data_IF_965202932625
#
_entry.id   IF_965202932625
#
_cell.length_a   1.000
_cell.length_b   1.000
_cell.length_c   1.000
_cell.angle_alpha   90.00
_cell.angle_beta   90.00
_cell.angle_gamma   90.00
#
_symmetry.space_group_name_H-M   'P 1'
#
loop_
_entity.id
_entity.type
_entity.pdbx_description
1 polymer ?
#
# COMPACT_ATOMS: atom_id res chain seq x y z
N UNK A 1 -15.57 16.05 -11.87
CA UNK A 1 -16.10 15.74 -10.17
C UNK A 1 -14.99 15.53 -9.75
N UNK A 2 -14.85 15.94 -8.59
CA UNK A 2 -13.65 15.92 -7.35
C UNK A 2 -13.80 14.92 -6.84
N UNK A 3 -13.12 14.05 -6.76
CA UNK A 3 -12.66 13.32 -5.65
C UNK A 3 -12.26 13.69 -4.20
N UNK A 4 -12.74 13.78 -3.40
CA UNK A 4 -12.91 14.01 -1.92
C UNK A 4 -12.51 12.91 -0.91
N UNK A 5 -12.30 12.89 0.22
CA UNK A 5 -11.97 11.84 1.30
C UNK A 5 -13.45 10.96 1.40
N UNK A 6 -14.50 11.63 1.15
CA UNK A 6 -15.95 11.12 1.61
C UNK A 6 -16.24 9.84 0.46
N UNK A 7 -16.09 10.61 -0.93
CA UNK A 7 -16.30 9.98 -2.19
C UNK A 7 -15.41 8.60 -2.59
N UNK A 8 -14.10 8.83 -2.04
CA UNK A 8 -13.01 7.67 -1.89
C UNK A 8 -13.54 6.72 -0.79
N UNK A 9 -13.79 7.11 -0.07
CA UNK A 9 -14.70 6.10 1.21
C UNK A 9 -15.73 5.12 0.29
N UNK A 10 -16.38 6.11 -0.09
CA UNK A 10 -17.90 5.52 -0.77
C UNK A 10 -17.28 4.84 -1.98
N UNK A 11 -16.41 5.25 -2.61
CA UNK A 11 -15.88 3.87 -3.56
C UNK A 11 -15.61 2.90 -3.09
N UNK A 12 -14.63 2.64 -2.34
CA UNK A 12 -13.68 2.00 -1.47
C UNK A 12 -14.82 0.62 -0.48
N UNK A 13 -15.86 1.38 -0.02
CA UNK A 13 -17.01 0.44 0.70
C UNK A 13 -17.81 -0.12 -0.63
N UNK A 14 -18.31 0.95 -1.54
CA UNK A 14 -19.22 -0.11 -2.17
C UNK A 14 -18.44 -1.01 -3.40
N UNK A 15 -17.10 -0.83 -3.94
CA UNK A 15 -16.54 -1.69 -4.35
C UNK A 15 -16.34 -3.23 -3.46
N UNK A 16 -15.61 -2.81 -2.46
CA UNK A 16 -15.57 -4.04 -1.31
C UNK A 16 -16.71 -4.55 -1.08
N UNK A 17 -17.94 -4.16 -1.47
CA UNK A 17 -19.49 -5.43 -0.83
C UNK A 17 -19.41 -5.53 -2.26
N UNK A 18 -19.38 -4.98 -3.86
CA UNK A 18 -19.69 -5.28 -4.62
C UNK A 18 -18.70 -6.61 -5.21
N UNK A 19 -17.45 -6.58 -4.63
CA UNK A 19 -16.60 -7.59 -4.72
C UNK A 19 -16.69 -8.90 -3.53
N UNK A 20 -17.16 -8.64 -2.42
CA UNK A 20 -17.48 -9.95 -1.72
C UNK A 20 -19.36 -10.69 -2.35
N UNK A 21 -20.07 -9.63 -3.28
CA UNK A 21 -21.03 -10.06 -3.76
C UNK A 21 -20.22 -11.37 -4.75
N UNK A 22 -20.03 -11.00 -5.52
CA UNK A 22 -19.34 -11.62 -6.82
C UNK A 22 -18.41 -13.01 -6.58
N UNK A 23 -17.41 -12.81 -5.52
CA UNK A 23 -17.07 -13.73 -4.82
C UNK A 23 -17.70 -14.59 -4.58
N UNK A 24 -18.70 -14.17 -3.34
CA UNK A 24 -19.70 -15.18 -2.85
C UNK A 24 -20.84 -15.65 -4.00
N UNK A 25 -21.35 -15.21 -4.72
CA UNK A 25 -22.20 -15.87 -6.10
C UNK A 25 -21.46 -17.10 -6.42
N UNK A 26 -20.31 -16.44 -7.11
CA UNK A 26 -18.94 -17.42 -7.86
C UNK A 26 -18.94 -19.08 -6.99
N UNK A 27 -19.10 -18.66 -5.80
CA UNK A 27 -18.19 -19.65 -4.60
C UNK A 27 -19.64 -20.81 -4.66
N UNK A 28 -20.91 -19.82 -3.95
CA UNK A 28 -21.97 -20.65 -3.82
C UNK A 28 -23.30 -21.03 -5.38
N UNK A 29 -22.70 -21.08 -6.11
CA UNK A 29 -22.84 -21.81 -7.62
C UNK A 29 -22.33 -22.97 -7.48
N UNK A 30 -20.64 -22.67 -7.41
CA UNK A 30 -19.83 -23.65 -7.29
C UNK A 30 -19.93 -24.54 -6.57
N UNK A 31 -20.13 -24.60 -5.18
CA UNK A 31 -20.57 -25.53 -3.70
C UNK A 31 -21.83 -25.92 -3.53
N UNK A 32 -22.97 -25.10 -4.49
CA UNK A 32 -24.13 -25.55 -4.53
C UNK A 32 -24.80 -25.23 -2.92
N UNK A 33 -23.95 -24.29 -1.98
CA UNK A 33 -24.64 -23.96 -0.83
C UNK A 33 -23.69 -22.56 -0.37
N UNK A 34 -24.53 -21.42 0.24
CA UNK A 34 -24.09 -20.24 0.54
C UNK A 34 -22.56 -20.35 1.71
N UNK A 35 -21.67 -19.48 0.53
CA UNK A 35 -20.44 -19.49 1.21
C UNK A 35 -19.84 -18.60 0.71
N UNK A 36 -19.48 -17.42 1.99
CA UNK A 36 -19.64 -16.44 2.09
C UNK A 36 -17.70 -16.09 2.35
N UNK A 37 -17.22 -15.57 1.21
CA UNK A 37 -15.75 -15.32 0.67
C UNK A 37 -14.90 -14.16 1.59
N UNK A 38 -16.09 -13.61 2.18
CA UNK A 38 -15.33 -12.24 2.66
C UNK A 38 -13.95 -12.88 3.36
N UNK A 39 -12.92 -12.25 3.93
CA UNK A 39 -11.57 -12.51 4.58
C UNK A 39 -12.23 -11.95 6.03
N UNK A 40 -13.04 -11.10 6.45
CA UNK A 40 -13.56 -10.61 7.42
C UNK A 40 -14.91 -11.54 7.52
N UNK A 41 -15.75 -11.53 8.72
CA UNK A 41 -17.23 -11.47 8.78
C UNK A 41 -17.78 -10.83 8.24
N UNK A 42 -18.00 -9.55 8.15
CA UNK A 42 -18.95 -9.02 7.25
C UNK A 42 -18.92 -9.10 6.12
N UNK A 43 -20.31 -8.63 4.68
CA UNK A 43 -19.96 -8.56 3.47
C UNK A 43 -18.80 -8.02 2.93
N UNK A 44 -18.17 -7.26 2.63
CA UNK A 44 -16.52 -6.76 2.50
C UNK A 44 -15.34 -7.65 2.01
N UNK A 45 -15.16 -7.34 0.65
CA UNK A 45 -13.52 -7.99 0.34
C UNK A 45 -13.24 -6.43 -0.09
N UNK A 46 -12.23 -6.29 0.70
CA UNK A 46 -11.46 -4.99 0.93
C UNK A 46 -10.46 -4.90 -0.48
N UNK A 47 -10.11 -5.58 -0.78
CA UNK A 47 -8.88 -6.04 -2.00
C UNK A 47 -9.43 -5.31 -3.41
N UNK A 48 -10.94 -5.91 -3.89
CA UNK A 48 -11.63 -4.97 -4.18
C UNK A 48 -11.85 -3.28 -4.30
N UNK A 49 -12.08 -2.87 -3.18
CA UNK A 49 -12.12 -1.38 -2.95
C UNK A 49 -10.92 -0.60 -2.60
N UNK A 50 -9.89 -1.47 -2.51
CA UNK A 50 -8.05 -0.79 -2.38
C UNK A 50 -8.06 -0.65 -3.97
N UNK A 51 -8.32 -2.19 -4.69
CA UNK A 51 -7.86 -1.43 -6.02
C UNK A 51 -8.91 -0.38 -7.10
N UNK A 52 -9.97 -0.94 -6.73
CA UNK A 52 -10.89 0.82 -7.44
C UNK A 52 -10.56 1.82 -6.49
N UNK A 53 -10.52 2.28 -5.51
CA UNK A 53 -9.82 3.44 -5.08
C UNK A 53 -8.25 3.76 -5.76
N UNK A 54 -7.38 2.73 -5.65
CA UNK A 54 -6.48 3.11 -6.82
C UNK A 54 -6.40 3.53 -8.06
N UNK A 55 -7.29 2.94 -8.48
CA UNK A 55 -7.76 2.91 -10.33
C UNK A 55 -8.25 4.24 -10.42
N UNK A 56 -9.38 4.88 -9.15
CA UNK A 56 -9.78 6.23 -9.62
C UNK A 56 -9.53 7.02 -9.09
N UNK A 57 -8.19 7.01 -8.41
CA UNK A 57 -7.14 8.18 -8.20
C UNK A 57 -6.21 7.82 -9.29
N UNK A 58 -5.73 6.78 -9.46
CA UNK A 58 -4.83 6.67 -10.52
C UNK A 58 -4.73 7.26 -11.78
N UNK A 59 -5.86 6.67 -12.38
CA UNK A 59 -6.65 6.08 -14.04
C UNK A 59 -7.42 7.46 -14.41
N UNK A 60 -7.71 8.30 -13.47
CA UNK A 60 -9.02 9.13 -14.60
C UNK A 60 -8.49 9.95 -15.21
N UNK A 61 -7.24 10.66 -15.54
CA UNK A 61 -6.46 10.95 -16.93
C UNK A 61 -6.63 10.00 -17.97
N UNK A 62 -6.56 8.82 -17.63
CA UNK A 62 -6.63 7.53 -19.26
C UNK A 62 -7.59 7.25 -19.29
N UNK A 63 -8.72 7.85 -19.17
CA UNK A 63 -9.89 7.37 -19.40
C UNK A 63 -10.40 8.01 -21.23
N UNK A 64 -9.35 8.84 -21.75
CA UNK A 64 -9.31 8.91 -23.06
C UNK A 64 -8.42 7.95 -23.94
N UNK A 65 -8.12 7.21 -23.41
CA UNK A 65 -6.95 6.04 -23.85
C UNK A 65 -6.81 4.29 -23.37
N UNK A 66 -8.49 4.03 -23.92
CA UNK A 66 -8.73 2.57 -23.59
C UNK A 66 -7.68 1.22 -23.25
N UNK A 67 -6.51 1.12 -23.98
CA UNK A 67 -5.83 0.42 -24.11
C UNK A 67 -4.64 0.59 -22.83
N UNK A 68 -4.09 1.99 -22.36
CA UNK A 68 -3.46 1.87 -21.51
C UNK A 68 -4.29 1.61 -19.92
N UNK A 69 -5.23 2.47 -20.45
CA UNK A 69 -6.38 2.59 -18.96
C UNK A 69 -6.95 0.54 -18.89
N UNK A 70 -6.77 0.13 -19.71
CA UNK A 70 -6.73 -1.85 -19.20
C UNK A 70 -5.45 -2.11 -18.92
N UNK A 71 -4.54 -1.89 -19.37
CA UNK A 71 -3.00 -2.29 -18.69
C UNK A 71 -3.00 -1.76 -17.62
N UNK A 72 -3.08 -0.74 -17.61
CA UNK A 72 -2.87 0.39 -15.97
C UNK A 72 -4.01 -1.03 -15.10
N UNK A 73 -5.73 -0.71 -15.03
CA UNK A 73 -6.27 -1.67 -14.33
C UNK A 73 -5.32 -3.02 -14.29
N UNK A 74 -5.26 -4.10 -15.21
CA UNK A 74 -4.96 -5.04 -14.93
C UNK A 74 -3.62 -5.22 -14.40
N UNK A 75 -2.67 -4.58 -13.92
CA UNK A 75 -1.63 -4.24 -13.33
C UNK A 75 -1.77 -4.23 -11.89
N UNK A 76 -2.91 -2.81 -11.64
CA UNK A 76 -3.14 -2.72 -10.50
C UNK A 76 -3.51 -3.57 -10.04
N UNK A 77 -4.50 -4.21 -10.59
CA UNK A 77 -5.32 -5.04 -9.88
C UNK A 77 -4.16 -6.10 -9.39
N UNK A 78 -3.54 -6.98 -10.47
CA UNK A 78 -2.75 -7.94 -9.91
C UNK A 78 -1.53 -7.82 -9.07
N UNK A 79 -1.43 -6.30 -8.90
CA UNK A 79 -0.17 -6.06 -7.66
C UNK A 79 -1.08 -6.07 -6.58
N UNK A 80 -2.60 -5.62 -6.27
CA UNK A 80 -3.50 -5.44 -5.57
C UNK A 80 -3.81 -6.77 -4.66
N UNK A 81 -3.62 -7.84 -5.62
CA UNK A 81 -4.47 -9.25 -5.21
C UNK A 81 -2.87 -9.90 -4.28
N UNK A 82 -1.86 -9.98 -5.45
CA UNK A 82 -0.53 -10.29 -5.31
C UNK A 82 -0.40 -9.85 -3.83
N UNK A 83 -0.05 -8.55 -3.53
CA UNK A 83 0.50 -7.76 -2.65
C UNK A 83 -0.56 -8.61 -1.15
N UNK A 84 -2.04 -8.50 -1.30
CA UNK A 84 -2.52 -8.93 -0.72
C UNK A 84 -2.62 -10.62 -0.08
N UNK A 85 -2.16 -11.44 -0.83
CA UNK A 85 -2.28 -12.61 -0.51
C UNK A 85 -0.64 -12.89 0.05
N UNK A 86 0.24 -12.42 -0.69
CA UNK A 86 1.35 -12.09 0.43
C UNK A 86 0.90 -11.92 1.87
N UNK A 87 0.48 -10.63 2.21
CA UNK A 87 0.26 -10.13 3.39
C UNK A 87 -0.58 -11.00 4.12
N UNK A 88 -1.79 -11.52 3.70
CA UNK A 88 -2.48 -12.23 4.39
C UNK A 88 -1.78 -13.91 4.36
N UNK A 89 -1.20 -14.12 3.69
CA UNK A 89 -0.36 -16.21 3.97
C UNK A 89 0.64 -15.45 5.36
N UNK A 90 1.40 -14.41 5.22
CA UNK A 90 2.14 -14.44 6.61
C UNK A 90 1.59 -14.01 7.66
N UNK A 91 0.34 -13.15 7.66
CA UNK A 91 0.54 -12.60 8.72
C UNK A 91 -0.79 -14.17 9.80
N UNK A 92 -1.31 -14.99 8.83
CA UNK A 92 -2.27 -15.83 9.30
C UNK A 92 -1.57 -17.62 8.90
N UNK A 93 -0.43 -17.09 8.08
CA UNK A 93 0.80 -18.36 7.62
C UNK A 93 -0.15 -19.75 7.00
N UNK A 94 -1.37 -19.03 5.96
CA UNK A 94 -2.34 -19.98 4.87
C UNK A 94 -2.33 -19.27 3.92
N UNK A 95 -2.45 -19.82 2.84
CA UNK A 95 -2.73 -19.56 1.46
C UNK A 95 -4.53 -19.55 1.18
N UNK A 96 -4.73 -18.16 1.32
CA UNK A 96 -6.33 -18.37 0.87
C UNK A 96 -6.52 -18.37 -0.40
N UNK A 97 -6.18 -18.33 -1.26
CA UNK A 97 -6.52 -19.13 -2.86
C UNK A 97 -4.98 -19.44 -2.81
N UNK A 98 -5.01 -20.34 -4.39
CA UNK A 98 -4.04 -20.74 -5.18
C UNK A 98 -4.24 -21.15 -6.70
N UNK A 99 -3.35 -20.60 -7.83
CA UNK A 99 -3.85 -20.72 -8.70
C UNK A 99 -2.63 -21.53 -9.38
N UNK A 100 -1.74 -22.22 -8.85
CA UNK A 100 -0.28 -22.81 -8.94
C UNK A 100 -0.73 -23.90 -10.28
N UNK A 101 -1.60 -24.42 -10.10
CA UNK A 101 -2.47 -24.78 -11.42
C UNK A 101 -2.82 -24.11 -12.58
N UNK A 102 -2.84 -22.52 -13.01
CA UNK A 102 -3.30 -22.13 -13.88
C UNK A 102 -2.00 -21.60 -14.97
N UNK A 103 -2.05 -21.49 -16.00
CA UNK A 103 -0.83 -21.11 -16.84
C UNK A 103 -0.83 -19.44 -16.44
N UNK A 104 1.00 -19.48 -16.65
CA UNK A 104 1.18 -17.66 -16.26
C UNK A 104 0.89 -17.29 -15.33
N UNK A 105 1.02 -18.07 -14.15
CA UNK A 105 0.88 -17.81 -12.55
C UNK A 105 2.09 -17.14 -12.17
N UNK A 106 1.82 -16.26 -11.30
CA UNK A 106 2.91 -15.63 -10.17
C UNK A 106 2.65 -16.34 -9.08
N UNK A 107 3.52 -17.15 -8.83
CA UNK A 107 4.17 -17.97 -7.15
C UNK A 107 2.43 -18.24 -6.72
N UNK A 108 1.47 -18.43 -7.90
CA UNK A 108 0.60 -18.94 -7.76
C UNK A 108 -0.58 -18.03 -6.75
N UNK A 109 -0.13 -17.07 -6.49
CA UNK A 109 -1.13 -15.65 -5.92
C UNK A 109 -1.85 -14.87 -7.56
N UNK A 110 -1.37 -14.89 -8.52
CA UNK A 110 -2.30 -13.85 -9.66
C UNK A 110 -1.98 -14.74 -10.74
N UNK A 111 -2.84 -15.01 -11.50
CA UNK A 111 -2.37 -15.61 -12.78
C UNK A 111 -3.17 -14.32 -14.22
N UNK A 112 -2.85 -14.86 -15.30
CA UNK A 112 -2.41 -13.95 -16.43
C UNK A 112 -4.28 -13.93 -16.94
N UNK A 113 -4.87 -14.70 -16.75
CA UNK A 113 -6.52 -14.98 -16.91
C UNK A 113 -7.26 -14.37 -16.03
N UNK A 114 -6.75 -14.23 -14.50
CA UNK A 114 -7.55 -13.25 -13.99
C UNK A 114 -7.09 -11.82 -13.95
N UNK A 115 -5.77 -11.61 -13.98
CA UNK A 115 -5.50 -10.31 -14.78
C UNK A 115 -6.29 -9.44 -15.85
N UNK A 116 -6.71 -10.02 -16.44
CA UNK A 116 -6.86 -9.77 -17.79
C UNK A 116 -8.09 -9.31 -17.31
N UNK A 117 -9.45 -10.10 -16.49
CA UNK A 117 -10.34 -10.31 -15.74
C UNK A 117 -10.80 -8.85 -15.01
N UNK A 118 -9.75 -8.72 -14.64
CA UNK A 118 -9.50 -7.43 -13.38
C UNK A 118 -8.91 -6.34 -13.92
N UNK A 119 -8.47 -6.28 -15.31
CA UNK A 119 -8.22 -4.93 -16.30
C UNK A 119 -9.71 -4.76 -17.13
N UNK A 120 -10.38 -5.76 -17.18
CA UNK A 120 -11.79 -5.80 -17.99
C UNK A 120 -12.53 -4.80 -16.99
N UNK A 121 -12.85 -5.57 -15.81
CA UNK A 121 -13.52 -4.89 -14.48
C UNK A 121 -13.76 -3.28 -14.09
N UNK A 122 -12.01 -3.73 -13.81
CA UNK A 122 -11.23 -1.97 -13.16
C UNK A 122 -11.42 -1.24 -14.57
N UNK A 123 -11.53 -1.17 -16.07
CA UNK A 123 -11.46 0.07 -17.33
C UNK A 123 -13.41 0.02 -16.77
N UNK A 124 -14.39 -0.96 -17.01
CA UNK A 124 -15.39 -0.76 -16.16
C UNK A 124 -15.88 0.14 -15.36
N UNK A 125 -15.14 0.31 -14.14
CA UNK A 125 -15.64 0.76 -13.04
C UNK A 125 -14.79 2.35 -12.98
N UNK A 126 -13.93 2.50 -13.87
CA UNK A 126 -13.43 3.92 -14.09
C UNK A 126 -14.00 4.89 -15.41
N UNK A 127 -14.65 4.00 -16.15
CA UNK A 127 -15.69 4.98 -17.08
C UNK A 127 -16.76 5.20 -17.03
N UNK A 128 -17.34 3.69 -15.98
CA UNK A 128 -18.41 4.04 -15.87
C UNK A 128 -19.02 3.96 -14.47
N UNK A 129 -18.75 3.03 -13.71
CA UNK A 129 -18.86 2.60 -12.24
C UNK A 129 -18.78 3.58 -11.19
N UNK A 130 -17.53 4.28 -11.33
CA UNK A 130 -17.33 5.51 -10.54
C UNK A 130 -18.66 6.78 -11.00
N UNK A 131 -18.44 6.78 -12.25
CA UNK A 131 -19.07 8.11 -12.77
C UNK A 131 -20.87 7.49 -11.74
N UNK A 132 -21.49 6.69 -12.00
CA UNK A 132 -22.70 5.96 -11.60
C UNK A 132 -22.46 6.53 -10.35
N UNK A 133 -21.87 5.71 -9.02
CA UNK A 133 -21.61 5.89 -7.97
C UNK A 133 -21.62 7.25 -7.69
N UNK A 134 -20.90 8.09 -8.30
CA UNK A 134 -20.80 9.56 -7.78
C UNK A 134 -21.87 10.69 -7.86
N UNK A 135 -22.52 10.21 -9.14
CA UNK A 135 -23.97 10.58 -9.11
C UNK A 135 -25.09 10.33 -7.97
N UNK A 136 -24.76 8.77 -7.92
CA UNK A 136 -25.79 8.61 -6.59
C UNK A 136 -25.71 9.28 -5.74
N UNK A 137 -24.19 9.06 -5.06
CA UNK A 137 -23.94 9.76 -3.70
C UNK A 137 -24.30 11.32 -3.80
N UNK A 138 -24.27 12.01 -4.78
CA UNK A 138 -24.80 13.57 -4.80
C UNK A 138 -26.09 13.88 -4.97
N UNK A 139 -27.15 12.47 -4.66
CA UNK A 139 -28.72 12.71 -4.34
C UNK A 139 -28.82 12.62 -2.91
N UNK A 140 -27.95 11.97 -2.61
CA UNK A 140 -27.65 12.27 -0.91
C UNK A 140 -27.61 13.21 -0.20
N UNK A 141 -28.10 13.79 0.70
CA UNK A 141 -27.29 15.16 1.73
C UNK A 141 -26.68 14.89 2.25
N UNK A 142 -25.36 15.40 1.95
CA UNK A 142 -23.81 15.43 2.64
C UNK A 142 -23.84 15.27 3.58
N UNK A 143 -25.25 15.34 5.11
CA UNK A 143 -25.01 14.97 6.45
C UNK A 143 -25.17 13.90 6.34
N UNK A 144 -25.91 12.71 5.27
CA UNK A 144 -26.07 11.42 5.53
C UNK A 144 -25.15 10.81 4.98
N UNK A 145 -24.76 11.08 4.21
CA UNK A 145 -23.42 11.00 3.32
C UNK A 145 -22.05 10.76 4.51
N UNK A 146 -22.14 11.76 4.97
CA UNK A 146 -21.05 11.40 5.93
C UNK A 146 -21.43 10.69 7.43
N UNK A 147 -22.58 10.33 7.41
CA UNK A 147 -22.44 9.94 9.17
C UNK A 147 -23.05 8.24 8.31
N UNK A 148 -23.89 8.10 7.57
CA UNK A 148 -23.20 7.02 6.62
C UNK A 148 -21.88 6.16 6.54
N UNK A 149 -20.84 6.95 5.58
CA UNK A 149 -19.34 6.44 5.50
C UNK A 149 -18.73 6.11 6.65
N UNK A 150 -19.08 7.08 7.92
CA UNK A 150 -18.04 7.24 9.39
C UNK A 150 -18.82 5.48 9.89
N UNK A 151 -20.32 5.16 10.29
CA UNK A 151 -20.04 4.66 10.39
C UNK A 151 -20.21 2.99 9.52
N UNK A 152 -20.30 2.82 8.12
CA UNK A 152 -20.02 1.33 8.01
C UNK A 152 -18.53 1.29 7.85
N UNK A 153 -17.35 2.42 7.63
CA UNK A 153 -16.25 2.06 8.13
C UNK A 153 -15.50 1.78 9.40
N UNK A 154 -16.53 2.42 10.27
CA UNK A 154 -16.64 1.87 11.65
C UNK A 154 -16.58 0.70 12.11
N UNK A 155 -17.67 0.19 11.16
CA UNK A 155 -17.99 -1.51 11.18
C UNK A 155 -17.25 -2.26 10.56
N UNK A 156 -16.29 -1.45 9.51
CA UNK A 156 -15.79 -2.56 8.25
C UNK A 156 -14.36 -2.56 9.47
N UNK A 157 -14.14 -1.40 9.96
CA UNK A 157 -12.79 -1.66 10.59
C UNK A 157 -12.93 -2.85 12.21
N UNK A 158 -13.63 -2.21 12.64
CA UNK A 158 -14.13 -3.57 14.00
C UNK A 158 -14.52 -4.80 13.55
N UNK A 159 -14.99 -5.05 12.32
CA UNK A 159 -15.01 -6.62 11.51
C UNK A 159 -13.54 -7.30 11.46
N UNK A 160 -12.54 -6.26 11.32
CA UNK A 160 -11.45 -6.61 10.52
C UNK A 160 -10.52 -7.00 12.39
N UNK A 161 -10.64 -6.09 12.81
CA UNK A 161 -9.95 -6.16 14.15
C UNK A 161 -10.55 -7.41 14.95
N UNK A 162 -12.04 -7.40 14.93
CA UNK A 162 -12.62 -8.89 15.40
C UNK A 162 -11.90 -10.22 14.59
N UNK A 163 -11.62 -10.11 13.45
CA UNK A 163 -11.11 -10.85 12.34
C UNK A 163 -9.88 -11.20 12.43
N UNK A 164 -8.64 -10.37 12.98
CA UNK A 164 -7.70 -10.39 13.13
C UNK A 164 -6.85 -10.80 14.69
N UNK A 165 -8.16 -10.32 15.85
CA UNK A 165 -7.82 -11.07 17.01
C UNK A 165 -8.30 -12.83 16.87
N UNK A 166 -9.30 -12.78 16.53
CA UNK A 166 -9.55 -14.09 16.13
C UNK A 166 -8.39 -14.90 15.67
N UNK A 167 -7.70 -14.49 14.53
CA UNK A 167 -7.43 -15.68 13.52
C UNK A 167 -5.72 -15.24 13.87
N UNK A 168 -5.23 -14.55 14.63
CA UNK A 168 -3.78 -14.55 15.68
C UNK A 168 -3.80 -14.98 16.71
N UNK A 169 -4.56 -16.14 16.83
CA UNK A 169 -4.07 -16.83 18.41
C UNK A 169 -2.87 -17.54 18.51
N UNK A 170 -1.90 -17.01 17.17
CA UNK A 170 -0.71 -18.05 17.06
C UNK A 170 0.85 -16.74 17.70
N UNK A 171 0.13 -15.27 17.34
CA UNK A 171 1.25 -14.19 18.12
C UNK A 171 1.40 -13.78 19.24
N UNK A 172 0.86 -14.90 20.26
CA UNK A 172 0.71 -14.51 21.62
C UNK A 172 1.97 -15.21 21.93
N UNK A 173 3.34 -14.87 22.21
CA UNK A 173 4.19 -15.17 22.90
C UNK A 173 4.88 -14.57 23.39
N UNK A 174 4.22 -12.93 23.92
CA UNK A 174 5.16 -12.34 24.97
C UNK A 174 4.28 -12.28 26.46
N UNK A 175 5.18 -12.37 27.55
CA UNK A 175 4.54 -12.67 28.25
C UNK A 175 3.40 -11.90 29.32
N UNK A 176 4.07 -10.62 29.03
CA UNK A 176 3.19 -9.16 29.37
C UNK A 176 1.77 -9.38 28.82
N UNK A 177 1.64 -9.69 27.87
CA UNK A 177 -0.03 -9.90 26.83
C UNK A 177 -0.74 -11.06 27.45
N UNK A 178 0.51 -12.51 28.00
CA UNK A 178 -0.29 -13.44 28.83
C UNK A 178 -1.10 -12.84 30.01
N UNK A 179 -0.88 -12.21 30.55
CA UNK A 179 -1.28 -11.37 31.66
C UNK A 179 -2.42 -11.00 31.75
N UNK A 180 -2.50 -9.82 30.84
CA UNK A 180 -3.49 -9.00 30.66
C UNK A 180 -4.80 -9.70 29.86
N UNK A 181 -4.49 -10.82 29.20
CA UNK A 181 -5.00 -12.05 28.59
C UNK A 181 -5.59 -12.67 30.08
N UNK A 182 -5.52 -13.13 31.01
CA UNK A 182 -6.10 -14.32 31.92
C UNK A 182 -6.83 -13.29 32.91
N UNK A 183 -6.32 -11.73 33.05
CA UNK A 183 -7.88 -10.88 33.43
C UNK A 183 -9.09 -10.76 33.01
N UNK A 184 -8.98 -10.86 31.09
CA UNK A 184 -9.95 -10.56 30.72
C UNK A 184 -10.50 -12.18 29.88
N UNK A 185 -9.77 -12.66 29.92
CA UNK A 185 -10.42 -14.12 30.30
C UNK A 185 -11.63 -14.47 30.94
N UNK A 186 -11.31 -14.31 32.26
CA UNK A 186 -12.38 -14.55 33.52
C UNK A 186 -13.81 -13.93 32.90
N UNK A 187 -14.17 -12.99 32.01
CA UNK A 187 -15.00 -12.31 32.07
C UNK A 187 -15.85 -13.03 30.28
N UNK A 188 -15.11 -12.98 29.16
CA UNK A 188 -15.70 -13.42 28.01
C UNK A 188 -15.02 -14.40 27.26
N UNK A 189 -14.46 -15.30 27.94
CA UNK A 189 -14.18 -16.60 27.31
C UNK A 189 -15.47 -17.42 26.44
N UNK A 190 -16.70 -17.12 26.64
CA UNK A 190 -17.55 -17.66 25.69
C UNK A 190 -17.55 -17.27 24.93
N UNK A 191 -17.88 -15.82 25.04
CA UNK A 191 -18.45 -15.10 23.33
C UNK A 191 -17.01 -15.08 22.35
N UNK A 192 -15.42 -15.06 23.20
CA UNK A 192 -14.95 -15.25 22.36
C UNK A 192 -14.74 -16.58 21.45
N UNK A 193 -14.58 -17.54 22.49
CA UNK A 193 -14.18 -19.06 21.91
C UNK A 193 -15.59 -19.32 20.80
N UNK A 194 -16.96 -19.06 20.85
CA UNK A 194 -17.92 -18.72 20.38
C UNK A 194 -17.14 -17.86 18.91
N UNK A 195 -16.95 -16.83 18.76
CA UNK A 195 -16.14 -15.51 17.90
C UNK A 195 -15.70 -16.60 17.25
N UNK A 196 -14.45 -17.34 17.57
CA UNK A 196 -13.32 -17.73 16.70
C UNK A 196 -13.60 -19.03 15.91
N UNK A 197 -14.40 -19.76 17.10
CA UNK A 197 -15.32 -20.87 15.93
C UNK A 197 -15.88 -21.02 14.85
N UNK A 198 -16.48 -19.64 15.06
CA UNK A 198 -17.76 -19.40 14.49
C UNK A 198 -16.77 -18.52 12.80
N UNK A 199 -15.37 -17.83 13.24
CA UNK A 199 -14.88 -17.48 12.10
C UNK A 199 -14.20 -18.49 10.99
N UNK A 200 -13.73 -19.41 12.36
CA UNK A 200 -12.50 -20.37 12.16
C UNK A 200 -13.72 -21.59 10.84
N UNK A 201 -14.90 -21.91 11.48
CA UNK A 201 -15.66 -22.74 10.98
C UNK A 201 -16.10 -21.98 9.41
N UNK A 202 -15.67 -20.61 9.25
CA UNK A 202 -16.39 -20.06 7.97
C UNK A 202 -15.11 -19.97 7.08
N UNK A 203 -13.89 -19.44 7.45
CA UNK A 203 -13.17 -19.80 6.46
C UNK A 203 -12.80 -20.98 5.94
N UNK A 204 -12.62 -22.19 7.36
CA UNK A 204 -12.74 -23.59 6.39
C UNK A 204 -14.11 -24.14 5.69
N UNK A 205 -15.16 -23.37 5.32
CA UNK A 205 -16.24 -23.69 4.76
C UNK A 205 -15.90 -22.91 3.40
N UNK A 206 -15.56 -21.38 3.16
CA UNK A 206 -14.84 -20.31 2.44
C UNK A 206 -14.02 -21.08 1.70
N UNK A 207 -12.52 -21.23 2.06
CA UNK A 207 -11.53 -21.98 1.12
C UNK A 207 -11.16 -23.22 1.89
N UNK A 208 -11.28 -24.25 1.59
CA UNK A 208 -11.68 -25.66 1.74
C UNK A 208 -9.89 -26.10 1.62
N UNK A 209 -9.63 -25.67 0.30
CA UNK A 209 -8.36 -26.04 0.14
C UNK A 209 -6.73 -24.99 0.34
N UNK A 210 -7.32 -24.66 1.79
CA UNK A 210 -6.17 -24.05 2.16
C UNK A 210 -4.84 -24.84 2.70
N UNK A 211 -4.02 -24.55 1.76
CA UNK A 211 -2.41 -25.29 1.62
C UNK A 211 -1.81 -25.09 3.07
N UNK A 212 -1.70 -25.63 4.14
CA UNK A 212 -0.56 -24.95 4.81
C UNK A 212 1.08 -25.42 4.92
N UNK A 213 1.73 -23.98 4.28
CA UNK A 213 2.70 -24.50 3.36
C UNK A 213 3.48 -25.24 4.56
N UNK A 214 4.03 -26.44 3.66
CA UNK A 214 5.51 -27.18 4.41
C UNK A 214 6.24 -26.68 5.09
N UNK A 215 6.34 -26.84 6.67
CA UNK A 215 7.46 -25.67 7.22
C UNK A 215 9.08 -26.45 6.67
N UNK A 216 9.13 -25.20 5.36
CA UNK A 216 10.27 -25.21 5.35
C UNK A 216 11.40 -24.84 5.97
N UNK A 217 12.34 -25.70 6.61
CA UNK A 217 13.50 -25.72 7.40
C UNK A 217 14.12 -24.45 6.92
N UNK A 218 13.90 -23.40 8.22
CA UNK A 218 14.88 -22.48 8.92
C UNK A 218 13.29 -21.37 9.05
N UNK A 219 13.38 -21.07 10.39
CA UNK A 219 11.93 -19.83 10.41
C UNK A 219 13.06 -18.96 10.48
N UNK A 220 13.10 -18.26 9.57
CA UNK A 220 13.13 -16.82 9.26
C UNK A 220 12.57 -16.01 10.14
N UNK A 221 13.22 -15.43 10.84
CA UNK A 221 12.30 -14.39 12.41
C UNK A 221 11.73 -13.37 11.96
N UNK A 222 10.43 -13.36 11.80
CA UNK A 222 9.92 -12.25 10.99
C UNK A 222 9.98 -11.04 11.40
N UNK A 223 10.30 -10.10 10.59
CA UNK A 223 11.11 -8.34 10.90
C UNK A 223 9.25 -8.16 12.24
N UNK A 224 10.34 -7.50 13.08
CA UNK A 224 10.03 -6.61 14.23
C UNK A 224 9.76 -5.36 13.24
N UNK A 225 8.68 -4.60 14.51
CA UNK A 225 8.49 -3.95 13.72
C UNK A 225 9.99 -2.25 13.68
N UNK A 226 10.79 -2.58 14.84
CA UNK A 226 11.97 -1.89 15.03
C UNK A 226 12.89 -1.71 13.81
N UNK A 227 12.79 -3.36 12.76
CA UNK A 227 13.40 -3.68 11.87
C UNK A 227 12.65 -3.18 10.56
N UNK A 228 11.52 -2.86 10.74
CA UNK A 228 10.56 -1.95 9.53
C UNK A 228 11.03 -0.39 9.85
N UNK A 229 11.21 -0.01 10.59
CA UNK A 229 11.39 1.34 10.86
C UNK A 229 13.14 1.61 10.88
N UNK A 230 14.09 0.76 11.15
CA UNK A 230 15.45 0.97 10.84
C UNK A 230 15.44 1.01 9.33
N UNK A 231 14.95 -0.24 8.56
CA UNK A 231 15.01 -0.43 7.19
C UNK A 231 14.80 0.96 6.72
N UNK A 232 12.97 1.66 6.45
CA UNK A 232 13.02 2.87 6.44
C UNK A 232 13.63 4.09 6.19
N UNK A 233 14.74 3.85 7.70
CA UNK A 233 15.39 5.13 7.56
C UNK A 233 16.37 5.21 6.81
N UNK A 234 17.22 3.79 6.95
CA UNK A 234 18.20 3.49 6.38
C UNK A 234 17.79 3.78 4.51
N UNK A 235 16.66 3.00 4.28
CA UNK A 235 16.66 2.87 2.53
C UNK A 235 15.73 4.43 2.35
N UNK A 236 15.34 5.08 3.15
CA UNK A 236 14.85 6.82 2.97
C UNK A 236 16.41 7.71 2.45
N UNK A 237 17.29 7.42 3.26
CA UNK A 237 18.66 8.56 3.44
C UNK A 237 19.85 7.22 2.32
N UNK A 238 19.58 6.15 2.19
CA UNK A 238 20.67 5.80 1.00
C UNK A 238 19.99 5.80 -0.27
N UNK A 239 18.41 6.17 -0.26
CA UNK A 239 17.81 6.49 -1.59
C UNK A 239 17.88 7.73 -2.11
N UNK A 240 18.22 8.76 -0.96
CA UNK A 240 18.30 10.11 -1.16
C UNK A 240 19.36 10.71 -1.85
N UNK A 241 20.55 9.72 -1.46
CA UNK A 241 21.60 9.90 -1.45
C UNK A 241 22.48 9.30 -3.27
N UNK A 242 21.70 7.90 -3.16
CA UNK A 242 21.92 7.30 -4.38
C UNK A 242 21.35 8.11 -5.45
N UNK A 243 19.91 9.04 -5.54
CA UNK A 243 18.71 9.74 -6.28
C UNK A 243 19.77 11.09 -6.72
N UNK A 244 20.30 11.44 -5.70
CA UNK A 244 20.98 13.16 -5.65
C UNK A 244 22.54 12.86 -6.50
N UNK A 245 23.19 11.78 -6.55
CA UNK A 245 24.19 11.37 -7.17
C UNK A 245 24.00 10.96 -8.51
N UNK A 246 23.11 10.21 -8.55
CA UNK A 246 22.43 10.00 -10.06
C UNK A 246 22.25 10.72 -10.94
N UNK A 247 21.05 12.25 -10.22
CA UNK A 247 20.92 13.56 -10.68
C UNK A 247 22.30 14.09 -11.49
N UNK A 248 23.29 14.25 -10.10
CA UNK A 248 24.69 15.22 -10.71
C UNK A 248 25.18 13.78 -11.81
N UNK A 249 25.27 12.88 -12.06
CA UNK A 249 25.77 12.01 -13.27
C UNK A 249 24.74 12.16 -14.33
N UNK A 250 23.62 12.32 -13.99
CA UNK A 250 23.16 12.35 -15.47
C UNK A 250 23.12 13.87 -16.01
N UNK A 251 22.24 14.70 -14.96
CA UNK A 251 21.90 15.91 -15.32
C UNK A 251 23.13 17.33 -15.32
N UNK A 252 23.98 16.95 -14.13
CA UNK A 252 25.00 17.91 -14.16
C UNK A 252 24.81 18.66 -12.89
N UNK A 253 23.92 18.79 -12.22
CA UNK A 253 23.07 19.57 -11.29
C UNK A 253 22.87 18.65 -9.91
N UNK A 254 23.88 19.35 -8.75
CA UNK A 254 22.86 18.31 -7.56
C UNK A 254 21.80 19.17 -7.05
N UNK A 255 21.18 18.56 -6.94
CA UNK A 255 19.84 18.51 -6.72
C UNK A 255 19.08 17.65 -5.36
N UNK A 256 18.46 18.59 -4.38
CA UNK A 256 17.71 17.64 -3.44
C UNK A 256 16.72 16.70 -3.53
N UNK A 257 16.49 15.34 -3.26
CA UNK A 257 15.93 14.33 -3.52
C UNK A 257 15.17 14.05 -2.51
N UNK A 258 15.43 14.43 -1.50
CA UNK A 258 14.65 14.58 -0.31
C UNK A 258 13.41 14.74 -0.46
N UNK A 259 12.28 13.95 0.50
CA UNK A 259 11.10 14.07 0.58
C UNK A 259 10.41 15.31 1.85
N UNK A 260 11.82 15.02 2.76
CA UNK A 260 11.08 15.85 4.01
C UNK A 260 12.16 16.96 4.35
N UNK A 261 11.67 17.95 5.40
CA UNK A 261 12.51 19.42 5.13
C UNK A 261 13.44 19.37 6.11
N UNK A 262 13.85 18.17 6.87
CA UNK A 262 14.89 17.77 7.86
C UNK A 262 15.69 16.29 7.32
N UNK A 263 17.31 16.80 6.84
CA UNK A 263 17.87 15.86 6.54
C UNK A 263 17.40 15.24 5.30
N UNK A 264 18.23 14.66 4.59
CA UNK A 264 18.38 14.32 3.66
C UNK A 264 17.66 12.41 3.12
N UNK A 265 16.13 12.76 3.21
CA UNK A 265 15.20 11.33 3.51
C UNK A 265 14.37 10.86 2.18
N UNK A 266 14.23 10.46 1.36
CA UNK A 266 13.68 9.66 0.36
C UNK A 266 12.71 8.95 1.36
N UNK A 267 11.05 9.74 1.41
CA UNK A 267 10.13 8.59 1.97
C UNK A 267 9.58 7.47 0.80
N UNK A 268 9.88 7.74 -0.40
CA UNK A 268 9.57 6.92 -1.48
C UNK A 268 10.54 5.50 -1.57
N UNK A 269 11.43 5.82 -1.49
CA UNK A 269 12.71 5.21 -1.33
C UNK A 269 12.99 4.52 0.26
N UNK A 270 12.49 5.08 1.33
CA UNK A 270 12.53 4.20 2.39
C UNK A 270 11.21 3.35 2.85
N UNK A 271 9.92 3.42 1.92
CA UNK A 271 9.02 2.71 1.54
C UNK A 271 9.03 1.05 0.60
N UNK A 272 9.61 1.96 -0.04
CA UNK A 272 10.16 1.22 -1.04
C UNK A 272 11.04 -0.52 -0.63
N UNK A 273 11.87 0.19 -0.11
CA UNK A 273 13.14 -1.13 1.05
C UNK A 273 11.83 -1.72 2.01
N UNK A 274 10.99 -1.15 2.48
CA UNK A 274 10.37 -1.80 3.47
C UNK A 274 9.61 -2.69 2.96
N UNK A 275 8.68 -2.59 1.50
CA UNK A 275 8.44 -2.98 0.85
C UNK A 275 8.66 -3.99 0.34
N UNK A 276 9.81 -4.01 0.14
CA UNK A 276 10.60 -5.13 -0.83
C UNK A 276 11.30 -5.92 0.02
N UNK A 277 11.70 -5.72 1.41
CA UNK A 277 12.01 -6.30 2.22
C UNK A 277 10.79 -7.60 3.05
N UNK A 278 9.76 -6.76 3.16
CA UNK A 278 8.41 -7.20 3.16
C UNK A 278 8.25 -8.23 2.44
N UNK A 279 7.76 -7.72 0.60
CA UNK A 279 7.39 -8.75 -0.14
C UNK A 279 7.86 -9.84 -0.76
N UNK A 280 9.22 -9.65 -1.12
CA UNK A 280 10.38 -9.94 -1.65
C UNK A 280 11.37 -11.71 -0.49
N UNK A 281 11.02 -11.16 0.97
CA UNK A 281 12.00 -12.15 1.66
C UNK A 281 11.40 -13.66 1.11
N UNK A 282 12.09 -14.11 1.55
CA UNK A 282 12.07 -15.99 0.93
C UNK A 282 12.23 -16.25 -0.79
N UNK A 283 12.52 -14.91 -1.02
CA UNK A 283 12.59 -15.08 -2.91
C UNK A 283 14.35 -15.21 -3.57
N UNK A 284 15.17 -15.51 -2.40
CA UNK A 284 16.63 -15.92 -2.53
C UNK A 284 16.81 -16.93 -3.87
N UNK A 285 15.72 -17.93 -3.69
CA UNK A 285 15.56 -19.20 -4.38
C UNK A 285 15.24 -19.12 -5.75
N UNK A 286 14.46 -17.82 -6.35
CA UNK A 286 14.09 -17.80 -7.37
C UNK A 286 14.70 -17.24 -8.32
N UNK A 287 14.51 -17.98 -9.57
CA UNK A 287 15.55 -17.14 -10.94
C UNK A 287 15.58 -15.67 -10.79
N UNK A 288 16.62 -14.86 -11.42
CA UNK A 288 16.86 -13.43 -11.50
C UNK A 288 15.50 -12.96 -12.69
N UNK A 289 15.37 -13.57 -13.42
CA UNK A 289 13.92 -13.53 -13.90
C UNK A 289 12.61 -13.52 -13.60
N UNK A 290 12.75 -14.18 -12.60
CA UNK A 290 11.31 -13.99 -11.83
C UNK A 290 11.11 -12.50 -11.20
N UNK A 291 12.53 -12.36 -9.99
CA UNK A 291 12.78 -11.13 -9.12
C UNK A 291 12.68 -9.99 -10.28
N UNK A 292 13.72 -9.77 -11.35
CA UNK A 292 13.34 -9.18 -12.62
C UNK A 292 11.76 -8.38 -12.98
N UNK A 293 10.91 -9.66 -13.60
CA UNK A 293 10.00 -9.36 -13.70
C UNK A 293 8.88 -8.98 -12.49
N UNK A 294 9.48 -9.47 -11.52
CA UNK A 294 8.63 -8.49 -10.08
C UNK A 294 8.77 -7.54 -10.03
N UNK A 295 10.09 -7.38 -9.85
CA UNK A 295 10.53 -5.26 -9.91
C UNK A 295 9.87 -4.74 -11.24
N UNK A 296 9.89 -4.91 -12.02
CA UNK A 296 9.67 -4.50 -13.52
C UNK A 296 7.83 -3.70 -13.09
N UNK A 297 7.22 -4.74 -12.63
CA UNK A 297 5.32 -4.89 -12.58
C UNK A 297 5.82 -4.08 -11.25
N UNK A 298 6.34 -4.80 -10.28
CA UNK A 298 5.92 -3.93 -8.80
C UNK A 298 6.25 -2.71 -8.60
N UNK A 299 7.68 -2.35 -9.20
CA UNK A 299 8.27 -0.93 -9.47
C UNK A 299 7.38 0.00 -10.03
N UNK A 300 7.51 -0.21 -10.99
CA UNK A 300 5.91 0.71 -11.88
C UNK A 300 4.58 0.65 -11.31
N UNK A 301 4.21 0.06 -10.90
CA UNK A 301 3.15 0.29 -10.16
C UNK A 301 3.40 0.78 -8.56
N UNK A 302 4.87 0.60 -8.05
CA UNK A 302 4.65 1.43 -6.73
C UNK A 302 4.84 3.23 -7.32
N UNK A 303 5.59 3.84 -8.14
CA UNK A 303 6.20 4.59 -8.81
C UNK A 303 4.65 5.11 -9.54
N UNK A 304 3.95 4.58 -9.99
CA UNK A 304 2.66 5.39 -10.48
C UNK A 304 1.82 5.75 -9.08
N UNK A 305 1.57 4.78 -8.06
CA UNK A 305 0.44 5.35 -7.11
C UNK A 305 1.49 5.86 -5.79
N UNK A 306 2.82 6.26 -5.72
CA UNK A 306 3.26 7.08 -5.36
C UNK A 306 3.08 8.81 -5.94
N UNK A 307 3.44 8.92 -7.19
CA UNK A 307 2.82 9.92 -8.07
C UNK A 307 1.39 10.43 -7.72
N UNK A 308 0.58 9.37 -7.86
CA UNK A 308 -0.63 9.91 -8.01
C UNK A 308 -1.26 10.04 -6.49
N UNK A 309 -0.93 9.43 -5.21
CA UNK A 309 -1.24 9.50 -3.82
C UNK A 309 -0.53 11.37 -3.57
N UNK A 310 0.70 11.71 -4.63
CA UNK A 310 1.51 12.88 -4.09
C UNK A 310 0.92 13.98 -4.79
N UNK A 311 0.09 14.03 -6.01
CA UNK A 311 -0.72 14.79 -6.41
C UNK A 311 -2.18 15.17 -5.65
N UNK A 312 -2.78 13.82 -5.47
CA UNK A 312 -3.79 13.85 -4.50
C UNK A 312 -3.93 14.90 -3.32
N UNK A 313 -2.59 14.41 -1.94
CA UNK A 313 -2.53 14.67 -0.76
C UNK A 313 -2.16 15.86 -0.78
N UNK A 314 -1.10 16.99 -1.92
CA UNK A 314 -0.40 17.59 -2.15
C UNK A 314 -0.82 18.51 -3.54
N UNK A 315 -1.59 18.36 -4.17
CA UNK A 315 -1.46 19.27 -5.48
C UNK A 315 -0.19 19.32 -6.31
N UNK A 316 0.53 18.61 -5.95
CA UNK A 316 2.09 18.81 -6.68
C UNK A 316 2.23 17.24 -7.50
N UNK A 317 2.43 17.33 -8.40
CA UNK A 317 3.34 16.21 -8.99
C UNK A 317 5.13 16.46 -9.25
N UNK A 318 6.06 15.71 -8.37
CA UNK A 318 7.63 15.62 -8.11
C UNK A 318 8.21 15.26 -9.38
N UNK A 319 7.48 14.40 -9.98
CA UNK A 319 8.53 13.70 -11.46
C UNK A 319 7.45 14.07 -12.78
N UNK A 320 7.49 13.97 -13.91
CA UNK A 320 6.74 14.03 -14.80
C UNK A 320 7.67 13.35 -16.38
N UNK A 321 7.07 12.05 -16.68
CA UNK A 321 7.51 11.43 -17.50
C UNK A 321 7.19 11.40 -18.68
N UNK A 322 6.14 12.62 -19.11
CA UNK A 322 5.38 12.69 -20.32
C UNK A 322 6.19 13.34 -21.67
N UNK A 323 6.98 13.83 -21.26
CA UNK A 323 8.12 13.61 -22.10
C UNK A 323 8.85 12.47 -22.88
N UNK A 324 8.99 11.41 -22.10
CA UNK A 324 9.14 9.91 -23.01
C UNK A 324 8.26 9.08 -23.59
N UNK A 325 8.79 8.12 -24.49
CA UNK A 325 7.73 7.17 -24.59
C UNK A 325 7.78 6.08 -24.25
N UNK A 326 6.65 5.59 -24.40
CA UNK A 326 6.24 4.53 -23.23
C UNK A 326 5.94 4.87 -21.89
N UNK A 327 5.24 5.99 -21.93
CA UNK A 327 4.82 7.30 -20.45
C UNK A 327 3.49 6.69 -20.13
N UNK A 328 2.92 6.28 -19.00
CA UNK A 328 1.74 6.00 -19.01
C UNK A 328 1.24 7.12 -17.68
N UNK A 329 0.58 7.59 -18.68
CA UNK A 329 0.38 9.13 -17.50
C UNK A 329 1.30 10.06 -16.90
N UNK A 330 2.44 10.40 -17.56
CA UNK A 330 3.53 11.16 -17.61
C UNK A 330 3.92 10.70 -16.10
N UNK A 331 3.69 9.28 -15.47
CA UNK A 331 3.85 9.12 -14.12
C UNK A 331 4.63 8.10 -13.95
N UNK A 332 4.96 7.42 -14.79
CA UNK A 332 6.07 6.31 -15.12
C UNK A 332 6.29 5.88 -16.42
N UNK A 333 7.38 5.26 -16.55
CA UNK A 333 7.59 4.98 -17.93
C UNK A 333 8.16 3.32 -18.18
N UNK A 334 8.90 2.51 -19.73
CA UNK A 334 8.60 1.45 -19.32
C UNK A 334 10.50 1.50 -19.25
N UNK A 335 11.07 2.35 -19.74
CA UNK A 335 12.79 2.37 -18.81
C UNK A 335 13.04 2.76 -17.90
N UNK A 336 12.38 3.19 -16.74
CA UNK A 336 12.51 3.10 -14.99
C UNK A 336 11.36 1.89 -15.02
N UNK A 337 11.06 1.63 -15.71
CA UNK A 337 9.98 0.05 -15.12
C UNK A 337 11.42 -1.34 -15.03
N UNK A 338 12.25 -0.84 -16.20
CA UNK A 338 13.47 -1.74 -16.71
C UNK A 338 14.31 -1.82 -15.25
N UNK A 339 14.46 -0.29 -14.76
CA UNK A 339 15.35 0.07 -13.64
C UNK A 339 14.93 -0.45 -12.67
N UNK A 340 13.46 -0.72 -12.17
CA UNK A 340 12.58 -1.27 -11.20
C UNK A 340 13.55 -2.42 -11.15
N UNK A 341 13.06 -3.48 -12.29
CA UNK A 341 13.14 -4.94 -12.18
C UNK A 341 15.00 -5.41 -11.78
N UNK A 342 15.94 -4.52 -12.67
CA UNK A 342 17.33 -4.59 -11.99
C UNK A 342 17.31 -4.38 -10.66
N UNK A 343 17.35 -3.15 -10.09
CA UNK A 343 16.81 -2.65 -8.51
C UNK A 343 15.95 -3.98 -7.93
N UNK A 344 15.57 -4.51 -8.21
CA UNK A 344 14.85 -5.60 -7.13
C UNK A 344 15.75 -6.69 -7.27
N UNK A 345 16.09 -7.28 -8.52
CA UNK A 345 17.65 -8.23 -8.52
C UNK A 345 18.84 -7.60 -7.89
N UNK A 346 19.39 -6.51 -7.84
CA UNK A 346 20.37 -6.68 -7.23
C UNK A 346 19.85 -5.57 -5.84
N UNK A 347 19.00 -5.86 -4.78
CA UNK A 347 18.48 -5.58 -3.74
C UNK A 347 18.52 -7.12 -3.31
N UNK A 348 17.97 -8.42 -3.98
CA UNK A 348 17.55 -9.41 -3.18
C UNK A 348 19.19 -9.97 -3.40
N UNK A 349 20.08 -9.76 -4.27
CA UNK A 349 21.10 -10.70 -4.25
C UNK A 349 22.20 -10.00 -3.52
N UNK A 350 22.08 -8.66 -3.55
CA UNK A 350 23.54 -7.76 -2.41
C UNK A 350 22.95 -7.00 -1.45
N UNK A 351 21.87 -6.13 -1.76
CA UNK A 351 21.50 -5.22 -0.76
C UNK A 351 20.83 -5.98 0.29
N UNK A 352 19.52 -6.69 0.42
CA UNK A 352 19.34 -7.33 1.22
C UNK A 352 20.20 -8.18 2.32
N UNK A 353 20.67 -9.10 1.68
CA UNK A 353 21.89 -9.29 2.52
C UNK A 353 22.53 -8.58 3.45
N UNK A 354 23.33 -7.24 2.54
CA UNK A 354 23.88 -6.67 3.29
C UNK A 354 23.18 -5.85 4.70
N UNK A 355 21.93 -5.14 4.04
CA UNK A 355 21.35 -4.38 5.19
C UNK A 355 21.13 -5.26 6.29
N UNK A 356 20.57 -6.88 6.60
CA UNK A 356 20.58 -7.78 6.76
C UNK A 356 21.78 -8.06 8.19
N UNK A 357 23.02 -7.83 8.06
CA UNK A 357 23.89 -8.37 8.42
C UNK A 357 24.10 -7.23 9.09
N UNK A 358 23.89 -5.50 8.27
CA UNK A 358 23.90 -4.22 9.04
C UNK A 358 23.37 -4.21 10.66
N UNK A 359 22.25 -4.43 9.58
CA UNK A 359 21.01 -4.64 10.80
C UNK A 359 21.03 -5.60 12.10
N UNK A 360 21.77 -6.84 12.23
CA UNK A 360 22.01 -7.94 12.97
C UNK A 360 23.74 -7.23 13.89
N UNK A 361 24.21 -6.53 13.31
CA UNK A 361 25.22 -5.74 13.83
C UNK A 361 24.68 -4.34 15.32
N UNK A 362 24.08 -4.04 14.21
CA UNK A 362 23.37 -2.55 14.48
C UNK A 362 22.28 -2.95 15.52
N UNK A 363 21.18 -4.23 15.45
CA UNK A 363 20.57 -4.52 16.97
C UNK A 363 21.11 -4.80 18.25
N UNK A 364 22.89 -5.66 18.15
CA UNK A 364 23.49 -5.37 19.45
C UNK A 364 23.75 -3.74 19.89
N UNK A 365 24.09 -2.73 19.66
CA UNK A 365 24.00 -1.71 20.05
C UNK A 365 22.60 -0.42 20.01
N UNK A 366 21.73 -0.40 19.23
CA UNK A 366 20.37 0.07 19.46
C UNK A 366 19.58 -0.59 20.81
N UNK A 367 19.79 0.41 21.52
CA UNK A 367 18.63 0.27 22.52
C UNK A 367 16.89 0.45 22.01
N UNK A 368 15.90 0.20 22.64
CA UNK A 368 14.92 0.22 22.69
C UNK A 368 14.47 1.60 21.94
N UNK A 369 14.74 2.65 23.48
CA UNK A 369 14.90 3.87 23.32
C UNK A 369 14.93 4.51 21.57
N UNK A 370 16.22 4.40 21.07
CA UNK A 370 16.86 4.77 20.17
C UNK A 370 15.55 4.90 18.65
N UNK A 371 15.01 3.17 19.14
CA UNK A 371 13.70 3.06 17.90
C UNK A 371 13.17 3.88 18.09
N UNK A 372 12.55 4.07 19.20
CA UNK A 372 11.19 5.27 19.77
C UNK A 372 11.44 6.32 19.42
N UNK A 373 12.70 6.97 20.09
CA UNK A 373 13.42 8.33 19.12
C UNK A 373 12.99 8.66 18.04
N UNK A 374 13.47 7.63 17.13
CA UNK A 374 13.73 7.71 15.63
C UNK A 374 12.28 7.99 14.83
N UNK A 375 11.59 6.96 15.42
CA UNK A 375 10.24 6.97 15.01
C UNK A 375 9.47 7.86 14.96
N UNK A 376 9.31 8.56 16.21
CA UNK A 376 8.81 9.72 16.39
C UNK A 376 9.33 10.96 15.90
N UNK A 377 10.73 11.06 15.99
CA UNK A 377 11.53 12.14 14.73
C UNK A 377 10.65 11.63 13.05
N UNK A 378 10.80 10.65 12.43
CA UNK A 378 10.86 10.36 11.57
C UNK A 378 8.59 10.73 11.26
N UNK A 379 7.86 10.61 12.40
CA UNK A 379 7.07 10.66 12.31
C UNK A 379 6.54 12.27 12.33
N UNK A 380 7.66 13.24 13.29
CA UNK A 380 7.24 14.61 13.17
C UNK A 380 7.92 15.07 12.23
N UNK A 381 8.91 14.80 11.78
CA UNK A 381 9.48 15.05 10.31
C UNK A 381 8.22 15.16 9.12
N UNK A 382 8.10 14.21 9.18
CA UNK A 382 7.04 13.47 7.45
C UNK A 382 5.89 14.48 8.11
N UNK A 383 5.12 14.95 9.25
CA UNK A 383 3.85 15.69 9.26
C UNK A 383 4.39 17.01 9.41
N UNK A 384 5.45 17.56 9.60
CA UNK A 384 6.04 19.19 9.66
C UNK A 384 5.96 19.54 8.02
N UNK A 385 7.16 18.25 7.02
CA UNK A 385 7.04 18.52 5.61
C UNK A 385 6.22 18.37 5.24
N UNK A 386 5.04 18.13 5.32
CA UNK A 386 3.17 17.66 5.08
C UNK A 386 2.65 19.14 5.14
N UNK A 387 2.60 19.60 6.29
CA UNK A 387 2.20 20.94 6.47
C UNK A 387 2.98 21.95 5.69
N UNK A 388 3.82 21.78 5.79
CA UNK A 388 4.95 22.74 4.88
C UNK A 388 4.97 23.02 3.40
N UNK A 389 4.61 21.99 2.81
CA UNK A 389 4.19 21.49 2.17
C UNK A 389 2.72 22.48 1.38
N UNK A 390 1.97 21.75 1.99
CA UNK A 390 0.30 22.66 2.02
C UNK A 390 0.51 24.09 2.00
N UNK A 391 1.54 24.46 3.06
CA UNK A 391 1.46 25.80 3.65
C UNK A 391 2.25 26.67 2.12
N UNK A 392 3.34 26.10 1.67
CA UNK A 392 3.82 26.74 0.63
C UNK A 392 2.87 26.42 -0.74
N UNK A 393 2.40 25.62 -0.93
CA UNK A 393 1.31 25.82 -2.14
C UNK A 393 0.16 26.80 -1.58
N UNK A 394 -0.64 26.68 -0.44
CA UNK A 394 -0.98 27.74 -0.36
C UNK A 394 -0.80 29.47 -0.50
N UNK A 395 0.60 29.64 -0.16
CA UNK A 395 1.23 30.82 -0.05
C UNK A 395 1.74 31.27 -1.16
N UNK A 396 1.73 30.31 -2.00
CA UNK A 396 2.22 30.56 -4.02
C UNK A 396 1.14 30.44 -4.62
N UNK A 397 -0.23 30.50 -3.92
CA UNK A 397 -1.46 30.62 -4.59
C UNK A 397 -1.81 32.56 -3.79
N UNK A 398 -1.28 32.83 -3.54
CA UNK A 398 -1.78 34.05 -2.65
C UNK A 398 -2.91 34.43 -1.30
N UNK A 399 -2.66 32.73 -1.06
CA UNK A 399 -3.75 32.96 0.59
C UNK A 399 -2.67 33.01 1.46
N UNK A 400 -3.17 34.25 2.47
CA UNK A 400 -2.94 35.00 3.74
C UNK A 400 -2.45 33.88 4.51
N UNK A 401 -1.68 33.49 5.49
CA UNK A 401 -1.59 32.87 6.79
C UNK A 401 -3.31 33.32 8.10
N UNK A 402 -3.42 31.88 8.05
CA UNK A 402 -4.57 32.02 8.76
C UNK A 402 -4.85 31.96 10.15
N UNK A 403 -3.70 31.31 10.65
CA UNK A 403 -3.32 31.17 12.33
C UNK A 403 -1.70 31.14 12.57
N UNK A 404 -1.92 30.58 13.62
CA UNK A 404 -0.15 30.99 14.62
C UNK A 404 0.82 30.22 13.64
N UNK A 405 0.17 28.62 13.37
CA UNK A 405 0.99 27.83 12.46
C UNK A 405 1.16 27.93 11.05
N UNK A 406 0.22 29.09 10.64
CA UNK A 406 0.61 29.35 9.30
C UNK A 406 1.83 30.33 9.27
N UNK A 407 1.71 31.26 10.33
CA UNK A 407 3.14 32.03 10.55
C UNK A 407 4.28 31.26 10.68
N UNK A 408 4.12 30.55 11.86
CA UNK A 408 5.34 29.90 12.09
C UNK A 408 6.13 28.90 11.18
N UNK A 409 5.20 28.67 10.05
CA UNK A 409 5.63 27.82 8.36
C UNK A 409 6.10 28.40 7.79
N UNK A 410 5.39 29.75 7.55
CA UNK A 410 6.31 30.75 6.72
C UNK A 410 7.19 31.72 7.08
N UNK A 411 7.99 31.52 8.60
CA UNK A 411 8.54 32.23 9.11
C UNK A 411 10.05 31.03 8.70
N UNK A 412 9.79 29.72 8.92
CA UNK A 412 10.82 28.74 9.25
C UNK A 412 10.83 28.12 8.03
N UNK A 413 9.80 28.07 7.17
CA UNK A 413 10.17 27.23 5.74
C UNK A 413 8.85 28.22 4.90
N UNK A 414 10.16 29.19 4.51
CA UNK A 414 10.27 30.08 3.49
C UNK A 414 9.94 29.18 1.90
N UNK A 415 9.47 30.23 1.13
CA UNK A 415 9.66 29.58 -0.33
C UNK A 415 10.99 29.13 -0.83
N UNK A 416 12.22 30.55 -0.44
CA UNK A 416 13.60 29.93 -0.95
C UNK A 416 13.87 28.19 -0.32
N UNK A 417 13.65 28.17 0.81
CA UNK A 417 14.05 26.97 1.86
C UNK A 417 12.98 25.86 0.71
N UNK A 418 11.60 26.17 0.88
CA UNK A 418 10.88 24.99 0.16
C UNK A 418 11.44 24.77 -1.17
N UNK A 419 11.90 25.59 -2.36
CA UNK A 419 12.19 25.26 -3.72
C UNK A 419 13.63 25.02 -3.23
N UNK A 420 14.34 25.24 -2.41
CA UNK A 420 15.64 24.33 -2.00
C UNK A 420 15.33 22.71 -2.03
N UNK A 421 14.34 22.41 -1.21
CA UNK A 421 13.65 20.62 -0.56
C UNK A 421 13.19 20.33 -1.54
N UNK A 422 12.24 20.65 -2.41
CA UNK A 422 11.31 20.82 -3.19
C UNK A 422 11.71 21.20 -5.14
N UNK A 423 12.65 20.91 -5.51
CA UNK A 423 13.11 21.76 -6.79
C UNK A 423 12.05 21.39 -8.03
N UNK A 424 11.80 19.81 -7.72
CA UNK A 424 10.94 19.45 -9.38
C UNK A 424 9.46 19.80 -8.56
N UNK A 425 8.73 20.39 -7.54
CA UNK A 425 7.29 20.30 -7.14
C UNK A 425 6.73 21.25 -8.71
N UNK A 426 6.14 20.26 -9.34
CA UNK A 426 5.13 21.83 -10.24
C UNK A 426 3.65 21.17 -9.54
N UNK A 427 2.93 22.33 -9.84
CA UNK A 427 1.75 22.38 -9.36
C UNK A 427 0.68 21.77 -10.32
N UNK A 428 -0.26 21.30 -10.09
CA UNK A 428 -0.97 20.37 -10.87
C UNK A 428 -1.99 21.37 -11.38
N UNK A 429 -2.33 22.22 -12.66
CA UNK A 429 -2.98 23.56 -12.35
C UNK A 429 -4.67 22.50 -12.88
#
# INVERSE_FOLDING_TARGET
>A
MELNFYTLCVLYLVYSFLGWVAETVVATIKGRAFVNRGVASGPFCFVYGTAAVLMAVGFADLRSTPVALFLGCAANATVVEWVTAKLLERMHRRRWWDYSDKKFNLDGYVCLQYSVLWGLLGMASVLWGNVLLLRLCALLPGWLLHIGVWAAMTLAVLDQLGTALAVNRYAASHPRLEQLNLELEKHSDKLRQRLIAHVEKRIQRAYPTIVQPEPTAQKEKALSFGDLVWLFVIGAFLGDVVETLFCRVTAGVWMSRSSLVWGPFSVVWGLALVMAAVLLRGSEERSDRSIFLFGFVMGGAYEYICSAVGELLFGVIFWDYSGFKFNLGGRVNLLYCFFWGIAAVVWIRYGYPLVAKLMANLKKHILPWMTVVLTVFMAVNMGLSALALARYDARTSGIAPANRLDVFLDEHFDNARMERVYPNAKKTG
#
